data_IF_815349034613
#
_entry.id   IF_815349034613
#
_cell.length_a   1.000
_cell.length_b   1.000
_cell.length_c   1.000
_cell.angle_alpha   90.00
_cell.angle_beta   90.00
_cell.angle_gamma   90.00
#
_symmetry.space_group_name_H-M   'P 1'
#
loop_
_entity.id
_entity.type
_entity.pdbx_description
1 polymer ?
#
# COMPACT_ATOMS: atom_id res chain seq x y z
N UNK A 1 10.13 -9.79 20.09
CA UNK A 1 9.26 -9.18 19.21
C UNK A 1 8.29 -10.56 19.37
N UNK A 2 7.61 -10.36 18.56
CA UNK A 2 6.17 -11.59 18.52
C UNK A 2 6.65 -12.27 17.46
N UNK A 3 7.44 -12.85 16.69
CA UNK A 3 7.66 -13.01 15.39
C UNK A 3 7.40 -12.43 14.26
N UNK A 4 7.08 -11.06 14.68
CA UNK A 4 7.51 -10.06 13.66
C UNK A 4 7.94 -9.24 13.56
N UNK A 5 8.69 -8.84 12.89
CA UNK A 5 9.98 -8.16 12.53
C UNK A 5 9.24 -6.22 12.18
N UNK A 6 8.24 -6.34 11.56
CA UNK A 6 7.64 -5.03 10.82
C UNK A 6 6.32 -4.85 11.75
N UNK A 7 6.02 -3.90 12.06
CA UNK A 7 4.43 -3.52 13.23
C UNK A 7 3.90 -2.93 12.24
N UNK A 8 4.23 -1.86 11.80
CA UNK A 8 3.58 -0.41 10.71
C UNK A 8 4.46 -0.28 10.61
N UNK A 9 4.29 0.60 8.72
CA UNK A 9 5.22 1.26 8.01
C UNK A 9 4.19 2.91 7.72
N UNK A 10 4.99 3.68 7.42
CA UNK A 10 4.05 5.07 6.79
C UNK A 10 4.71 5.39 5.75
N UNK A 11 3.89 5.83 4.57
CA UNK A 11 4.69 6.94 3.73
C UNK A 11 3.60 7.97 3.26
N UNK A 12 4.37 8.62 2.62
CA UNK A 12 3.78 10.39 2.90
C UNK A 12 3.29 10.37 1.74
N UNK A 13 2.23 11.35 2.55
CA UNK A 13 1.13 11.89 0.96
C UNK A 13 1.26 13.75 1.68
N UNK A 14 0.89 14.68 0.23
CA UNK A 14 0.90 15.65 0.04
C UNK A 14 -0.48 16.34 -0.06
N UNK A 15 -1.78 15.18 0.41
CA UNK A 15 -2.50 15.37 0.24
C UNK A 15 -3.35 14.31 0.51
N UNK A 16 -3.41 14.62 2.53
CA UNK A 16 -4.31 13.57 3.18
C UNK A 16 -6.11 13.11 2.55
N UNK A 17 -6.75 13.90 2.22
CA UNK A 17 -8.35 13.50 1.61
C UNK A 17 -7.97 12.97 0.59
N UNK A 18 -6.92 13.23 -0.52
CA UNK A 18 -6.75 12.66 -2.04
C UNK A 18 -6.46 11.08 -1.65
N UNK A 19 -5.49 10.86 -1.16
CA UNK A 19 -4.83 9.30 -0.39
C UNK A 19 -5.60 8.63 0.41
N UNK A 20 -6.14 8.93 1.07
CA UNK A 20 -7.29 8.89 2.22
C UNK A 20 -8.56 7.59 0.85
N UNK A 21 -9.02 8.47 -0.07
CA UNK A 21 -9.89 8.30 -0.58
C UNK A 21 -9.36 6.99 -1.74
N UNK A 22 -8.11 6.95 -2.49
CA UNK A 22 -7.61 6.06 -2.90
C UNK A 22 -7.32 4.93 -2.06
N UNK A 23 -6.95 5.29 -0.93
CA UNK A 23 -6.43 3.95 -0.04
C UNK A 23 -7.41 3.03 0.21
N UNK A 24 -8.47 3.67 1.05
CA UNK A 24 -9.90 3.78 0.93
C UNK A 24 -10.95 2.56 0.40
N UNK A 25 -10.75 3.54 -1.12
CA UNK A 25 -11.44 2.22 -2.05
C UNK A 25 -10.47 1.23 -2.79
N UNK A 26 -9.32 1.28 -2.65
CA UNK A 26 -8.42 0.43 -2.79
C UNK A 26 -8.03 -1.28 -2.05
N UNK A 27 -8.29 -0.85 -1.01
CA UNK A 27 -8.65 -1.74 0.67
C UNK A 27 -9.64 -2.06 1.11
N UNK A 28 -11.53 -1.09 0.35
CA UNK A 28 -12.54 -2.37 0.07
C UNK A 28 -12.43 -2.66 -0.63
N UNK A 29 -11.70 -3.78 -1.72
CA UNK A 29 -11.53 -4.77 -2.38
C UNK A 29 -11.21 -6.13 -1.93
N UNK A 30 -10.65 -5.60 -0.28
CA UNK A 30 -10.53 -6.85 0.39
C UNK A 30 -10.73 -6.70 1.85
N UNK A 31 -11.86 -6.34 1.99
CA UNK A 31 -12.94 -5.84 3.28
C UNK A 31 -12.18 -5.10 4.05
N UNK A 32 -11.37 -4.04 3.97
CA UNK A 32 -9.87 -3.35 5.14
C UNK A 32 -10.80 -2.37 5.29
N UNK A 33 -11.24 -1.96 6.68
CA UNK A 33 -11.42 -0.55 6.57
C UNK A 33 -9.78 0.15 7.26
N UNK A 34 -10.20 1.52 6.90
CA UNK A 34 -9.49 2.30 7.94
C UNK A 34 -9.37 3.01 8.72
N UNK A 35 -8.50 3.33 9.74
CA UNK A 35 -9.10 4.72 11.11
C UNK A 35 -7.80 5.61 10.86
N UNK A 36 -8.54 6.53 11.87
CA UNK A 36 -7.36 7.97 12.11
C UNK A 36 -6.75 8.09 13.12
N UNK A 37 -5.45 7.68 13.63
CA UNK A 37 -5.41 7.84 15.44
C UNK A 37 -5.04 9.12 15.45
N UNK A 38 -4.96 10.15 14.72
CA UNK A 38 -4.92 12.18 14.40
C UNK A 38 -5.14 12.25 13.28
N UNK A 39 -5.39 13.67 13.24
CA UNK A 39 -5.22 14.46 12.03
C UNK A 39 -4.40 14.60 10.89
N UNK A 40 -2.89 14.18 11.07
CA UNK A 40 -1.45 13.76 10.42
C UNK A 40 -1.78 12.39 9.22
N UNK A 41 -2.99 11.44 9.77
CA UNK A 41 -2.67 10.26 9.14
C UNK A 41 -3.75 9.39 9.16
N UNK A 42 -3.89 8.53 8.48
CA UNK A 42 -4.90 7.52 8.30
C UNK A 42 -4.17 5.87 7.75
N UNK A 43 -4.64 4.96 8.73
CA UNK A 43 -4.20 3.71 8.72
C UNK A 43 -4.86 2.68 8.32
N UNK A 44 -4.40 1.33 7.79
CA UNK A 44 -5.14 0.25 7.42
C UNK A 44 -4.65 -0.96 8.24
N UNK A 45 -5.47 -1.58 8.43
CA UNK A 45 -4.83 -2.91 9.38
C UNK A 45 -6.16 -3.76 9.18
N UNK A 46 -5.69 -5.51 8.75
CA UNK A 46 -6.95 -6.46 9.02
C UNK A 46 -7.61 -6.80 10.58
N UNK A 47 -8.75 -6.91 10.39
CA UNK A 47 -9.12 -7.38 11.55
C UNK A 47 -8.60 -8.17 12.53
N UNK A 48 -8.32 -8.40 13.77
CA UNK A 48 -7.34 -9.19 14.02
C UNK A 48 -6.21 -9.30 13.96
N UNK A 49 -5.63 -8.22 12.72
CA UNK A 49 -4.26 -8.35 12.22
C UNK A 49 -3.06 -7.52 13.26
N UNK A 50 -2.19 -7.60 12.99
CA UNK A 50 -1.28 -7.32 13.96
C UNK A 50 -0.18 -6.12 13.33
N UNK A 51 0.21 -5.88 11.93
CA UNK A 51 0.99 -4.94 11.30
C UNK A 51 -0.81 -3.80 10.82
N UNK A 52 -0.03 -2.77 10.62
CA UNK A 52 -0.49 -1.62 10.35
C UNK A 52 0.06 -1.19 8.99
N UNK A 53 -0.63 -0.67 7.90
CA UNK A 53 -0.26 0.34 6.61
C UNK A 53 -0.76 1.71 6.93
N UNK A 54 0.20 2.88 7.00
CA UNK A 54 -0.51 4.26 6.88
C UNK A 54 0.18 5.13 6.26
N UNK A 55 -0.57 5.88 6.06
CA UNK A 55 -0.38 7.40 4.77
C UNK A 55 -0.45 8.60 5.49
N UNK A 56 0.91 9.10 5.86
CA UNK A 56 0.48 10.26 6.84
C UNK A 56 1.23 11.39 6.21
N UNK A 57 0.55 12.94 6.59
CA UNK A 57 1.51 13.98 5.98
C UNK A 57 2.70 14.26 6.76
N UNK A 58 4.06 14.33 6.67
CA UNK A 58 5.02 14.47 6.98
C UNK A 58 5.15 15.26 8.61
N UNK A 59 5.40 15.05 9.66
CA UNK A 59 5.85 15.88 10.85
C UNK A 59 5.94 17.21 10.72
N UNK A 60 7.30 17.08 10.21
CA UNK A 60 7.73 18.14 9.92
C UNK A 60 7.26 19.63 9.51
N UNK A 61 5.84 19.87 8.32
CA UNK A 61 4.97 20.16 7.61
C UNK A 61 5.40 20.48 6.12
N UNK A 62 6.69 19.83 5.87
CA UNK A 62 7.41 19.79 4.66
C UNK A 62 6.55 18.98 4.07
N UNK A 63 6.71 19.51 2.49
CA UNK A 63 6.62 18.24 1.21
C UNK A 63 6.70 17.14 1.42
N UNK A 64 5.83 15.66 1.27
CA UNK A 64 6.44 14.47 0.97
C UNK A 64 7.65 14.34 -0.24
N UNK A 65 8.21 13.49 0.38
CA UNK A 65 8.66 12.91 -1.06
C UNK A 65 9.20 11.90 -1.23
N UNK A 66 9.12 11.11 -2.00
CA UNK A 66 9.14 9.54 -2.22
C UNK A 66 10.81 8.98 -2.05
N UNK A 67 11.32 8.09 -1.10
CA UNK A 67 12.46 7.57 -0.84
C UNK A 67 12.85 6.84 -2.37
N UNK A 68 14.12 7.10 -2.65
CA UNK A 68 14.67 6.59 -3.84
C UNK A 68 15.45 5.21 -3.38
N UNK A 69 14.45 3.85 -3.48
CA UNK A 69 14.51 2.53 -3.35
C UNK A 69 13.77 2.05 -2.12
N UNK A 70 13.25 3.25 -1.34
CA UNK A 70 11.64 2.68 -0.88
C UNK A 70 10.85 1.86 -1.43
N UNK A 71 10.19 0.98 -0.98
CA UNK A 71 9.19 0.38 -1.27
C UNK A 71 8.25 -0.54 -0.32
N UNK A 72 7.25 -0.22 -0.42
CA UNK A 72 6.26 -1.05 0.92
C UNK A 72 5.58 -2.63 -0.45
N UNK A 73 5.76 -3.51 0.28
CA UNK A 73 5.38 -4.67 -0.24
C UNK A 73 3.77 -5.31 0.51
N UNK A 74 2.80 -5.63 -0.17
CA UNK A 74 1.50 -6.12 0.38
C UNK A 74 1.30 -7.70 0.16
N UNK A 75 1.14 -8.39 0.93
CA UNK A 75 1.13 -9.61 0.81
C UNK A 75 -0.30 -10.07 0.13
N UNK A 76 -0.49 -10.87 -1.18
CA UNK A 76 -1.69 -11.22 -1.53
C UNK A 76 -1.96 -12.92 -1.33
N UNK A 77 -2.81 -12.98 -1.43
CA UNK A 77 -3.34 -14.90 -0.69
C UNK A 77 -3.58 -15.80 -2.22
N UNK A 78 -3.35 -14.93 -3.42
CA UNK A 78 -3.36 -15.43 -4.82
C UNK A 78 -2.85 -14.81 -6.07
N UNK A 79 -2.69 -14.69 -7.55
CA UNK A 79 -2.28 -14.75 -8.32
C UNK A 79 -3.58 -13.93 -8.82
N UNK A 80 -4.91 -14.33 -8.95
CA UNK A 80 -5.82 -13.71 -8.84
C UNK A 80 -6.02 -12.28 -8.06
N UNK A 81 -5.84 -12.45 -6.83
CA UNK A 81 -5.73 -11.38 -6.24
C UNK A 81 -4.92 -10.13 -6.46
N UNK A 82 -3.69 -10.24 -6.82
CA UNK A 82 -2.52 -9.60 -7.31
C UNK A 82 -3.11 -8.79 -8.95
N UNK A 83 -3.24 -9.87 -9.19
CA UNK A 83 -4.15 -9.61 -10.97
C UNK A 83 -5.41 -7.85 -10.78
N UNK A 84 -6.17 -8.43 -9.51
CA UNK A 84 -7.29 -8.02 -9.29
C UNK A 84 -7.13 -6.56 -8.12
N UNK A 85 -6.51 -6.27 -7.52
CA UNK A 85 -6.01 -5.26 -6.34
C UNK A 85 -5.29 -4.22 -7.75
N UNK A 86 -4.17 -4.97 -8.46
CA UNK A 86 -3.40 -3.84 -9.12
C UNK A 86 -4.15 -3.39 -10.47
N UNK A 87 -5.09 -3.90 -10.83
CA UNK A 87 -6.10 -3.32 -11.68
C UNK A 87 -7.25 -2.20 -11.14
N UNK A 88 -7.20 -2.57 -9.57
CA UNK A 88 -8.23 -1.39 -8.87
C UNK A 88 -7.34 -0.42 -8.61
N UNK A 89 -6.12 -0.40 -8.67
CA UNK A 89 -4.91 0.41 -8.03
C UNK A 89 -4.70 1.61 -9.28
N UNK A 90 -4.90 0.64 -11.14
CA UNK A 90 -5.28 1.87 -12.24
C UNK A 90 -5.99 2.54 -11.88
N UNK A 91 -6.90 1.72 -11.91
CA UNK A 91 -8.25 2.16 -11.81
C UNK A 91 -8.63 3.77 -10.97
N UNK A 92 -7.88 3.93 -10.09
CA UNK A 92 -8.33 4.83 -9.14
C UNK A 92 -6.62 5.94 -9.33
N UNK A 93 -6.14 5.29 -10.46
CA UNK A 93 -5.02 6.41 -11.18
C UNK A 93 -3.65 6.48 -10.79
N UNK A 94 -3.50 4.92 -10.02
CA UNK A 94 -1.89 4.78 -9.70
C UNK A 94 -1.41 5.05 -11.02
N UNK A 95 0.15 4.65 -11.02
CA UNK A 95 1.19 4.47 -12.71
C UNK A 95 1.68 3.14 -12.51
N UNK A 96 1.77 2.48 -13.33
CA UNK A 96 2.33 1.20 -13.61
C UNK A 96 3.91 1.34 -13.37
N UNK A 97 4.21 0.31 -12.14
CA UNK A 97 6.02 0.09 -11.94
C UNK A 97 6.07 -1.38 -12.24
N UNK A 98 5.15 -2.21 -13.01
CA UNK A 98 5.47 -3.72 -13.00
C UNK A 98 3.99 -4.02 -13.47
N UNK A 99 3.48 -4.44 -14.56
CA UNK A 99 2.27 -5.17 -14.59
C UNK A 99 2.06 -6.67 -14.20
N UNK A 100 1.19 -7.57 -13.59
CA UNK A 100 1.56 -8.79 -12.67
C UNK A 100 1.92 -9.55 -13.51
N UNK A 101 3.00 -10.46 -12.98
CA UNK A 101 3.75 -11.82 -13.49
C UNK A 101 4.66 -12.19 -12.67
N UNK A 102 4.99 -13.45 -12.98
CA UNK A 102 6.24 -14.41 -12.26
C UNK A 102 6.63 -13.49 -12.37
N UNK A 103 8.03 -13.44 -11.61
CA UNK A 103 9.17 -12.41 -11.26
C UNK A 103 10.60 -13.58 -10.88
N UNK A 104 9.90 -14.78 -10.40
CA UNK A 104 10.61 -15.60 -10.16
C UNK A 104 9.67 -17.20 -9.99
N UNK A 105 10.31 -18.19 -10.08
CA UNK A 105 9.52 -19.90 -10.01
C UNK A 105 8.65 -19.35 -8.86
N UNK A 106 8.71 -19.22 -7.64
CA UNK A 106 7.37 -18.87 -6.68
C UNK A 106 7.37 -17.48 -5.86
N UNK A 107 7.53 -16.51 -7.50
CA UNK A 107 6.90 -14.88 -7.07
C UNK A 107 6.06 -14.13 -7.69
N UNK A 108 4.77 -14.02 -7.75
CA UNK A 108 4.38 -13.59 -8.64
C UNK A 108 3.96 -12.42 -8.09
N UNK A 109 4.01 -11.45 -8.81
CA UNK A 109 3.99 -9.61 -8.60
C UNK A 109 3.77 -8.53 -9.55
N UNK A 110 3.08 -7.57 -8.96
CA UNK A 110 2.84 -6.22 -9.51
C UNK A 110 3.54 -5.03 -8.84
N UNK A 111 3.86 -4.12 -9.40
CA UNK A 111 4.18 -3.13 -8.55
C UNK A 111 3.95 -1.73 -9.26
N UNK A 112 2.83 -1.07 -8.44
CA UNK A 112 2.89 0.36 -8.65
C UNK A 112 2.97 1.81 -8.62
N UNK A 113 3.21 2.78 -8.62
CA UNK A 113 3.44 4.18 -7.72
C UNK A 113 1.89 4.72 -7.26
N UNK A 114 1.75 5.69 -6.22
CA UNK A 114 0.47 5.75 -6.08
C UNK A 114 0.33 7.10 -6.25
N UNK A 115 -0.49 7.87 -5.67
CA UNK A 115 -0.64 9.43 -6.52
C UNK A 115 0.19 10.47 -5.91
N UNK A 116 1.12 9.91 -5.11
CA UNK A 116 1.98 10.58 -4.36
C UNK A 116 3.51 10.14 -4.77
N UNK A 117 3.43 9.09 -5.82
CA UNK A 117 4.39 8.54 -6.47
C UNK A 117 5.39 7.57 -5.37
N UNK A 118 4.71 6.75 -4.30
CA UNK A 118 5.22 6.00 -3.57
C UNK A 118 5.46 4.59 -4.20
N UNK A 119 6.13 3.55 -3.87
CA UNK A 119 5.73 2.30 -4.90
C UNK A 119 5.72 1.38 -4.07
N UNK A 120 4.71 0.77 -4.73
CA UNK A 120 3.55 -0.23 -3.58
C UNK A 120 4.07 -1.69 -4.42
N UNK A 121 4.82 -2.36 -4.12
CA UNK A 121 4.56 -3.83 -4.59
C UNK A 121 3.35 -4.89 -3.98
N UNK A 122 3.08 -5.64 -4.85
CA UNK A 122 1.58 -6.85 -4.58
C UNK A 122 2.60 -7.91 -4.57
N UNK A 123 2.09 -8.90 -4.01
CA UNK A 123 3.12 -10.04 -4.68
C UNK A 123 2.28 -11.12 -3.85
N UNK A 124 2.61 -12.50 -4.08
CA UNK A 124 2.34 -13.66 -3.79
C UNK A 124 3.14 -14.68 -4.03
N UNK A 125 3.61 -15.36 -3.07
CA UNK A 125 4.40 -16.82 -3.26
C UNK A 125 3.88 -18.07 -2.83
N UNK A 126 3.71 -18.67 -4.08
CA UNK A 126 3.35 -19.88 -4.73
C UNK A 126 3.39 -20.34 -5.67
#
# INVERSE_FOLDING_TARGET
>A
MNGKLVGYVCIGTNDLEVAKGFYDNLFATLDISGFSPGPRGYFYQIEGGTSAFGVIKPENGNEATVGNGAMVALPMDSKEQVDEFYAKAMELGATDEGPPGARMETFYAAYFRDLDGNKIALYYLG
#
